data_IF_097345319622
#
_entry.id   IF_097345319622
#
_cell.length_a   1.000
_cell.length_b   1.000
_cell.length_c   1.000
_cell.angle_alpha   90.00
_cell.angle_beta   90.00
_cell.angle_gamma   90.00
#
_symmetry.space_group_name_H-M   'P 1'
#
loop_
_entity.id
_entity.type
_entity.pdbx_description
1 polymer ?
#
# COMPACT_ATOMS: atom_id res chain seq x y z
N UNK A 1 18.48 -3.04 14.28
CA UNK A 1 17.75 -3.61 13.61
C UNK A 1 16.84 -3.83 12.60
N UNK A 2 15.69 -3.86 13.69
CA UNK A 2 14.45 -4.10 13.64
C UNK A 2 13.89 -2.82 12.70
N UNK A 3 14.11 -1.74 12.63
CA UNK A 3 13.78 -0.12 11.46
C UNK A 3 14.49 -0.70 10.08
N UNK A 4 15.84 -1.28 9.99
CA UNK A 4 15.97 -1.78 8.92
C UNK A 4 15.21 -3.03 8.17
N UNK A 5 14.66 -3.78 8.79
CA UNK A 5 13.60 -4.98 8.52
C UNK A 5 12.43 -4.32 8.16
N UNK A 6 11.50 -3.37 8.67
CA UNK A 6 10.37 -2.56 8.26
C UNK A 6 10.75 -1.63 7.22
N UNK A 7 12.09 -1.34 7.05
CA UNK A 7 11.99 -0.48 5.93
C UNK A 7 12.52 -1.89 4.55
N UNK A 8 13.08 -2.50 4.54
CA UNK A 8 13.17 -3.66 3.53
C UNK A 8 11.96 -4.22 3.24
N UNK A 9 11.22 -4.47 4.27
CA UNK A 9 9.49 -5.01 4.14
C UNK A 9 8.85 -4.01 3.20
N UNK A 10 8.92 -2.80 3.54
CA UNK A 10 8.28 -1.53 3.26
C UNK A 10 8.55 -1.46 1.54
N UNK A 11 10.16 -1.32 1.76
CA UNK A 11 10.41 -1.51 -0.33
C UNK A 11 10.15 -2.83 -1.24
N UNK A 12 10.11 -4.12 -0.23
CA UNK A 12 9.33 -5.42 -1.19
C UNK A 12 7.92 -4.30 -1.87
N UNK A 13 7.34 -4.89 -0.64
CA UNK A 13 5.85 -4.35 -0.59
C UNK A 13 5.55 -3.06 -1.83
N UNK A 14 6.27 -2.11 -1.73
CA UNK A 14 6.13 -0.57 -2.85
C UNK A 14 7.14 -1.91 -4.15
N UNK A 15 7.56 -2.67 -4.50
CA UNK A 15 8.12 -3.03 -5.50
C UNK A 15 7.37 -4.13 -6.35
N UNK A 16 6.48 -4.87 -5.02
CA UNK A 16 5.35 -5.87 -5.27
C UNK A 16 3.81 -4.95 -6.24
N UNK A 17 3.63 -3.80 -5.42
CA UNK A 17 3.01 -2.86 -6.36
C UNK A 17 3.30 -2.83 -7.60
N UNK A 18 4.51 -1.97 -7.63
CA UNK A 18 4.91 -1.15 -9.21
C UNK A 18 5.16 -2.81 -10.33
N UNK A 19 5.45 -3.88 -9.63
CA UNK A 19 5.45 -4.89 -10.47
C UNK A 19 4.23 -5.37 -11.05
N UNK A 20 3.14 -5.45 -10.15
CA UNK A 20 2.34 -6.19 -10.79
C UNK A 20 1.05 -4.56 -11.42
N UNK A 21 1.26 -3.74 -10.51
CA UNK A 21 0.43 -2.89 -11.77
C UNK A 21 1.14 -2.58 -12.81
N UNK A 22 2.62 -2.90 -13.41
CA UNK A 22 3.29 -2.79 -14.67
C UNK A 22 3.15 -4.03 -15.62
N UNK A 23 2.18 -5.06 -14.59
CA UNK A 23 1.94 -6.04 -15.58
C UNK A 23 1.43 -5.60 -16.79
N UNK A 24 1.69 -6.30 -17.74
CA UNK A 24 0.44 -5.95 -19.16
C UNK A 24 -0.77 -6.52 -19.47
N UNK A 25 -0.74 -7.66 -18.40
CA UNK A 25 -2.41 -8.20 -18.32
C UNK A 25 -3.01 -8.86 -17.22
N UNK A 26 -3.95 -7.32 -17.12
CA UNK A 26 -4.61 -6.91 -16.08
C UNK A 26 -5.39 -8.01 -15.26
N UNK A 27 -5.59 -9.09 -15.69
CA UNK A 27 -6.48 -10.40 -15.41
C UNK A 27 -5.55 -11.32 -14.85
N UNK A 28 -4.37 -11.44 -15.31
CA UNK A 28 -3.12 -12.09 -14.90
C UNK A 28 -3.13 -13.42 -15.46
N UNK A 29 -4.16 -13.70 -16.52
CA UNK A 29 -4.26 -15.04 -17.18
C UNK A 29 -2.95 -15.59 -17.67
N UNK A 30 -1.83 -15.00 -18.23
CA UNK A 30 -0.28 -15.41 -17.80
C UNK A 30 0.21 -16.05 -16.90
N UNK A 31 -0.13 -15.72 -15.21
CA UNK A 31 0.63 -16.12 -13.91
C UNK A 31 0.24 -17.37 -13.68
N UNK A 32 0.91 -18.57 -13.69
CA UNK A 32 0.32 -19.24 -13.20
C UNK A 32 0.60 -19.75 -11.59
N UNK A 33 1.85 -18.33 -11.07
CA UNK A 33 2.29 -18.94 -9.74
C UNK A 33 0.93 -18.34 -8.33
N UNK A 34 -0.02 -17.62 -9.37
CA UNK A 34 -1.11 -17.00 -8.45
C UNK A 34 -2.10 -18.23 -8.12
N UNK A 35 -2.54 -17.51 -6.77
CA UNK A 35 -3.40 -19.06 -6.55
C UNK A 35 -5.16 -18.56 -6.99
N UNK A 36 -5.36 -19.54 -7.68
CA UNK A 36 -6.93 -19.10 -8.26
C UNK A 36 -7.91 -18.17 -7.53
N UNK A 37 -8.12 -18.73 -6.29
CA UNK A 37 -8.88 -17.64 -5.55
C UNK A 37 -8.64 -16.02 -5.39
N UNK A 38 -7.35 -15.96 -5.25
CA UNK A 38 -6.93 -14.41 -5.35
C UNK A 38 -6.94 -14.30 -6.66
N UNK A 39 -6.53 -14.51 -7.91
CA UNK A 39 -7.04 -14.45 -9.32
C UNK A 39 -8.19 -13.95 -9.06
N UNK A 40 -9.29 -14.56 -9.28
CA UNK A 40 -10.81 -14.75 -8.99
C UNK A 40 -11.24 -13.59 -8.47
N UNK A 41 -10.62 -13.50 -6.95
CA UNK A 41 -10.89 -12.28 -6.49
C UNK A 41 -10.57 -10.76 -7.13
N UNK A 42 -9.27 -10.68 -7.50
CA UNK A 42 -8.61 -9.80 -8.06
C UNK A 42 -9.51 -9.10 -9.59
N UNK A 43 -10.05 -10.28 -9.95
CA UNK A 43 -11.12 -9.97 -11.44
C UNK A 43 -12.37 -9.61 -11.33
N UNK A 44 -12.70 -9.96 -9.83
CA UNK A 44 -13.95 -9.01 -9.23
C UNK A 44 -14.04 -7.88 -8.96
N UNK A 45 -12.73 -7.98 -7.78
CA UNK A 45 -12.85 -6.52 -7.57
C UNK A 45 -11.72 -5.51 -8.13
N UNK A 46 -11.73 -5.13 -9.34
CA UNK A 46 -10.65 -4.43 -10.04
C UNK A 46 -10.15 -3.62 -9.04
N UNK A 47 -11.10 -2.65 -8.85
CA UNK A 47 -10.21 -1.79 -8.12
C UNK A 47 -9.52 -1.92 -6.41
N UNK A 48 -9.88 -2.89 -5.68
CA UNK A 48 -9.99 -3.22 -4.47
C UNK A 48 -8.55 -3.95 -4.33
N UNK A 49 -8.07 -4.30 -5.45
CA UNK A 49 -6.54 -4.97 -5.69
C UNK A 49 -5.77 -3.73 -5.34
N UNK A 50 -5.89 -2.46 -5.53
CA UNK A 50 -5.02 -1.35 -5.42
C UNK A 50 -4.83 -1.38 -3.75
N UNK A 51 -6.08 -1.40 -3.39
CA UNK A 51 -6.31 -0.45 -1.67
C UNK A 51 -5.46 -2.19 -0.54
N UNK A 52 -5.46 -3.29 -1.23
CA UNK A 52 -4.89 -4.27 -0.14
C UNK A 52 -3.65 -4.01 -0.26
N UNK A 53 -2.46 -3.60 -1.02
CA UNK A 53 -1.09 -3.43 -1.00
C UNK A 53 -0.63 -2.21 -0.05
N UNK A 54 -1.59 -0.67 -0.51
CA UNK A 54 -1.63 0.35 -0.34
C UNK A 54 -1.97 0.26 1.54
N UNK A 55 -3.23 -0.49 2.07
CA UNK A 55 -2.99 -1.30 3.63
C UNK A 55 -1.92 -1.30 4.15
N UNK A 56 -1.64 -2.18 3.58
CA UNK A 56 -0.32 -3.15 4.35
C UNK A 56 1.23 -1.80 4.02
N UNK A 57 1.53 -0.62 3.13
CA UNK A 57 2.13 0.29 2.86
C UNK A 57 2.01 1.08 3.82
N UNK A 58 0.80 1.96 3.86
CA UNK A 58 0.10 3.02 5.14
C UNK A 58 0.40 2.45 6.67
N UNK A 59 0.15 1.06 7.10
CA UNK A 59 0.32 0.20 8.62
C UNK A 59 1.91 0.61 8.59
N UNK A 60 2.61 0.16 7.12
CA UNK A 60 4.30 -0.06 7.89
C UNK A 60 4.79 1.11 7.89
N UNK A 61 4.75 2.18 7.03
CA UNK A 61 4.80 3.46 6.83
C UNK A 61 4.87 4.20 8.68
N UNK A 62 3.28 3.95 9.08
CA UNK A 62 2.61 4.47 10.20
C UNK A 62 4.70 3.74 11.57
N UNK A 63 4.34 2.74 11.40
CA UNK A 63 5.78 1.34 12.43
C UNK A 63 6.89 2.15 12.24
N UNK A 64 7.29 2.78 10.78
CA UNK A 64 8.72 3.23 10.43
C UNK A 64 8.61 4.51 11.11
N UNK A 65 7.73 5.20 11.09
CA UNK A 65 7.80 6.57 11.62
C UNK A 65 7.33 6.92 12.94
N UNK A 66 7.02 6.34 13.41
CA UNK A 66 6.95 5.92 15.32
C UNK A 66 8.05 6.04 15.77
N UNK A 67 9.07 5.17 15.54
CA UNK A 67 10.52 4.95 15.49
C UNK A 67 11.37 6.27 15.68
N UNK A 68 10.50 7.62 15.28
CA UNK A 68 11.39 8.53 14.74
C UNK A 68 11.28 9.25 16.13
N UNK A 69 12.11 9.65 16.98
CA UNK A 69 11.74 10.64 17.90
C UNK A 69 11.58 11.94 18.01
N UNK A 70 11.61 12.54 16.76
CA UNK A 70 11.78 14.10 16.67
C UNK A 70 10.33 15.05 15.95
N UNK A 71 9.36 14.00 16.13
CA UNK A 71 8.18 14.75 14.90
C UNK A 71 6.96 14.35 15.29
N UNK A 72 6.14 15.85 15.17
CA UNK A 72 4.90 15.95 15.74
C UNK A 72 4.33 14.37 15.14
N UNK A 73 3.60 14.24 15.74
CA UNK A 73 2.66 12.60 15.02
C UNK A 73 1.77 13.11 14.28
N UNK A 74 0.99 14.64 14.34
CA UNK A 74 0.22 14.65 13.21
C UNK A 74 0.70 14.98 11.88
N UNK A 75 2.14 15.60 11.84
CA UNK A 75 3.02 15.71 10.70
C UNK A 75 3.31 15.06 10.15
N UNK A 76 3.97 13.52 10.80
CA UNK A 76 4.76 12.39 10.15
C UNK A 76 3.24 11.74 9.73
N UNK A 77 1.82 11.51 10.58
CA UNK A 77 0.58 11.20 9.47
C UNK A 77 0.49 11.71 8.29
N UNK A 78 0.54 12.97 8.19
CA UNK A 78 0.14 13.40 6.92
C UNK A 78 1.15 13.17 6.03
N UNK A 79 2.67 12.90 6.04
CA UNK A 79 3.55 12.66 5.64
C UNK A 79 3.13 11.53 4.67
N UNK A 80 3.49 10.70 5.87
CA UNK A 80 2.44 9.21 5.44
C UNK A 80 1.99 9.19 4.26
N UNK A 81 0.72 9.25 4.64
CA UNK A 81 -0.30 9.48 3.51
C UNK A 81 0.16 10.15 2.08
N UNK A 82 0.77 11.33 2.41
CA UNK A 82 1.80 11.84 1.49
C UNK A 82 2.59 11.19 0.41
N UNK A 83 3.42 10.37 1.14
CA UNK A 83 4.15 9.25 0.63
C UNK A 83 4.08 8.52 0.06
N UNK A 84 2.33 8.09 0.31
CA UNK A 84 1.77 6.66 -0.39
C UNK A 84 1.23 7.30 -1.52
N UNK A 85 0.45 8.41 -1.06
CA UNK A 85 -0.28 8.82 -2.63
C UNK A 85 0.57 9.41 -3.50
N UNK A 86 1.82 9.86 -3.66
CA UNK A 86 2.61 9.98 -4.67
C UNK A 86 3.09 8.24 -5.03
N UNK A 87 3.30 7.14 -4.36
CA UNK A 87 3.39 5.97 -5.31
C UNK A 87 2.33 5.48 -5.43
N UNK A 88 0.97 5.48 -5.29
CA UNK A 88 0.16 4.85 -5.97
C UNK A 88 -0.02 6.15 -7.43
N UNK A 89 0.10 7.43 -7.26
CA UNK A 89 0.31 8.51 -8.65
C UNK A 89 1.12 7.48 -9.62
N UNK A 90 3.10 7.22 -9.08
CA UNK A 90 3.72 6.24 -9.91
C UNK A 90 3.27 5.10 -10.37
N UNK A 91 3.21 4.73 -9.55
CA UNK A 91 2.05 2.80 -9.73
C UNK A 91 1.15 2.88 -11.16
N UNK A 92 0.33 4.18 -10.99
CA UNK A 92 -0.73 3.88 -11.82
C UNK A 92 -0.32 5.13 -13.11
N UNK A 93 0.77 6.55 -12.87
CA UNK A 93 1.22 6.99 -13.72
C UNK A 93 1.97 6.33 -14.89
N UNK A 94 2.92 4.88 -14.20
CA UNK A 94 3.39 4.19 -15.16
C UNK A 94 2.59 3.17 -16.12
N UNK A 95 1.23 3.36 -15.86
CA UNK A 95 0.66 2.07 -16.97
C UNK A 95 0.04 3.11 -17.71
N UNK A 96 0.37 4.58 -18.05
CA UNK A 96 0.36 5.29 -19.21
C UNK A 96 1.33 4.56 -20.28
N UNK A 97 2.41 4.52 -19.68
CA UNK A 97 3.68 3.71 -20.62
C UNK A 97 3.29 2.30 -21.01
N UNK A 98 2.35 1.36 -20.83
CA UNK A 98 1.50 0.11 -20.97
C UNK A 98 0.28 0.26 -21.96
N UNK A 99 0.61 0.42 -23.22
CA UNK A 99 -0.54 0.68 -24.53
C UNK A 99 -1.74 -0.18 -23.86
N UNK A 100 -1.70 -0.92 -23.48
CA UNK A 100 -2.91 -1.63 -23.40
C UNK A 100 -3.80 -1.54 -22.35
N UNK A 101 -3.21 -0.36 -21.25
CA UNK A 101 -3.87 -0.15 -19.89
C UNK A 101 -4.24 1.75 -19.78
N UNK A 102 -5.42 2.15 -20.08
CA UNK A 102 -5.74 2.97 -19.19
C UNK A 102 -5.76 3.46 -17.57
N UNK A 103 -4.69 4.18 -17.04
CA UNK A 103 -4.91 4.69 -16.46
C UNK A 103 -5.82 4.58 -15.04
N UNK A 104 -6.79 4.60 -14.16
CA UNK A 104 -7.86 4.61 -13.63
C UNK A 104 -7.98 5.58 -12.25
N UNK A 105 -8.68 6.91 -12.14
CA UNK A 105 -8.99 7.64 -11.02
C UNK A 105 -9.32 6.76 -10.05
N UNK A 106 -9.97 5.79 -10.04
CA UNK A 106 -10.63 5.35 -9.33
C UNK A 106 -9.44 4.17 -8.13
N UNK A 107 -8.53 3.73 -8.68
CA UNK A 107 -7.22 3.03 -8.43
C UNK A 107 -6.43 3.98 -7.62
N UNK A 108 -6.09 5.84 -8.16
CA UNK A 108 -5.87 6.08 -6.74
C UNK A 108 -6.42 6.52 -5.64
N UNK A 109 -7.97 6.43 -6.00
CA UNK A 109 -8.97 6.79 -4.96
C UNK A 109 -8.60 5.40 -3.77
N UNK A 110 -8.31 4.05 -4.23
CA UNK A 110 -8.68 3.27 -3.66
C UNK A 110 -7.18 2.86 -2.98
N UNK A 111 -6.05 3.55 -3.55
CA UNK A 111 -4.76 3.34 -2.97
C UNK A 111 -5.02 4.39 -1.75
N UNK A 112 -4.79 5.52 -1.60
CA UNK A 112 -5.43 6.13 -0.66
C UNK A 112 -5.74 6.37 0.24
N UNK A 113 -7.30 5.91 -0.25
CA UNK A 113 -8.17 4.98 0.78
C UNK A 113 -7.42 4.03 2.06
N UNK A 114 -6.64 2.82 1.07
CA UNK A 114 -6.17 1.74 1.65
C UNK A 114 -5.15 2.29 2.70
N UNK A 115 -4.17 3.21 2.18
CA UNK A 115 -3.04 3.69 3.27
C UNK A 115 -3.71 4.55 4.43
N UNK A 116 -4.70 5.24 4.12
CA UNK A 116 -5.15 5.42 5.59
C UNK A 116 -5.91 4.53 6.16
N UNK A 117 -6.39 3.78 5.58
CA UNK A 117 -7.24 2.47 6.45
C UNK A 117 -6.23 1.83 7.71
N UNK A 118 -5.28 1.45 6.80
CA UNK A 118 -3.32 0.73 7.56
C UNK A 118 -3.35 1.62 8.05
N UNK A 119 -2.96 3.18 8.30
CA UNK A 119 -1.87 3.95 9.62
C UNK A 119 -3.21 4.17 10.32
N UNK A 120 -4.57 3.99 9.83
CA UNK A 120 -5.71 4.09 11.53
C UNK A 120 -5.14 2.62 12.14
N UNK A 121 -5.52 2.06 11.59
CA UNK A 121 -5.49 0.40 11.96
C UNK A 121 -4.34 -0.11 13.14
N UNK A 122 -3.13 0.64 12.62
CA UNK A 122 -1.41 0.86 13.43
C UNK A 122 -1.68 1.45 14.62
N UNK A 123 -2.44 2.84 14.15
CA UNK A 123 -2.82 3.95 15.28
C UNK A 123 -3.65 2.96 16.73
N UNK A 124 -4.73 2.50 15.99
CA UNK A 124 -5.30 1.65 17.01
C UNK A 124 -5.10 0.24 17.85
N UNK A 125 -3.95 -0.31 16.98
CA UNK A 125 -3.67 -1.44 17.59
C UNK A 125 -2.35 -0.92 18.70
N UNK A 126 -1.64 0.08 18.40
CA UNK A 126 -0.78 0.93 19.58
C UNK A 126 -1.57 1.56 20.49
N UNK A 127 -3.17 2.06 20.49
CA UNK A 127 -3.60 2.18 21.97
C UNK A 127 -4.30 1.16 22.34
N UNK A 128 -4.89 0.36 22.01
CA UNK A 128 -4.57 -0.79 22.79
C UNK A 128 -3.49 -1.56 23.24
N UNK A 129 -2.63 -1.64 22.48
CA UNK A 129 -1.62 -1.64 23.24
C UNK A 129 -1.37 -1.25 24.73
N UNK A 130 -0.90 0.35 24.56
CA UNK A 130 -1.02 1.34 25.42
C UNK A 130 -1.94 0.95 26.51
N UNK A 131 -3.38 0.93 26.45
CA UNK A 131 -4.24 1.27 27.57
C UNK A 131 -4.06 -0.61 28.08
N UNK A 132 -3.47 -1.60 28.08
CA UNK A 132 -3.20 -2.73 28.26
C UNK A 132 -2.21 -2.82 29.40
N UNK A 133 -1.78 -1.89 29.01
CA UNK A 133 0.37 -1.52 29.88
C UNK A 133 -0.23 -0.48 31.25
N UNK A 134 -1.92 0.10 31.41
CA UNK A 134 -1.65 0.34 32.53
C UNK A 134 -2.94 -0.13 33.13
#
# INVERSE_FOLDING_TARGET
MFHKIVLLLLLFVIGAVFYFSWLSDPGFGGETYLPRWLLNWSNHYYNLRTAVPFLAVGFLLEIYTEQSENNSKNLNFIQNIGIATIIVCIAEGGQFLIQRRSPDLMDIFYGIVGSLIGALCYNLLKKIRNAKQT
#
